data_IF_552498041245
#
_entry.id   IF_552498041245
#
_cell.length_a   1.000
_cell.length_b   1.000
_cell.length_c   1.000
_cell.angle_alpha   90.00
_cell.angle_beta   90.00
_cell.angle_gamma   90.00
#
_symmetry.space_group_name_H-M   'P 1'
#
loop_
_entity.id
_entity.type
_entity.pdbx_description
1 polymer ?
#
# COMPACT_ATOMS: atom_id res chain seq x y z
N UNK A 1 -33.48 36.93 -8.17
CA UNK A 1 -33.22 35.25 -7.61
C UNK A 1 -32.31 35.33 -6.91
N UNK A 2 -32.56 34.47 -5.41
CA UNK A 2 -31.57 34.24 -4.42
C UNK A 2 -31.33 32.59 -4.55
N UNK A 3 -30.20 32.43 -4.69
CA UNK A 3 -29.63 30.64 -4.33
C UNK A 3 -28.50 31.02 -3.52
N UNK A 4 -28.58 29.97 -2.74
CA UNK A 4 -27.56 29.58 -1.81
C UNK A 4 -26.21 29.33 -2.03
N UNK A 5 -25.11 29.58 -1.00
CA UNK A 5 -23.79 29.20 -1.39
C UNK A 5 -23.40 27.92 -1.28
N UNK A 6 -24.46 27.16 -1.18
CA UNK A 6 -24.25 25.46 -1.71
C UNK A 6 -24.87 25.39 -3.18
N UNK A 7 -25.91 25.28 -3.41
CA UNK A 7 -26.19 25.68 -4.16
C UNK A 7 -25.23 25.92 -5.41
N UNK A 8 -24.78 27.83 -5.91
CA UNK A 8 -23.89 28.13 -6.14
C UNK A 8 -22.77 27.57 -6.36
N UNK A 9 -22.29 26.87 -5.37
CA UNK A 9 -20.92 25.81 -5.18
C UNK A 9 -21.27 24.87 -6.42
N UNK A 10 -22.69 24.02 -6.22
CA UNK A 10 -22.74 22.64 -6.63
C UNK A 10 -23.08 23.23 -8.34
N UNK A 11 -23.32 24.46 -8.41
CA UNK A 11 -23.57 25.07 -9.74
C UNK A 11 -22.60 25.37 -10.55
N UNK A 12 -22.00 25.51 -9.71
CA UNK A 12 -19.99 26.41 -10.47
C UNK A 12 -19.10 24.78 -10.70
N UNK A 13 -18.97 23.90 -9.65
CA UNK A 13 -18.41 22.81 -10.12
C UNK A 13 -18.58 21.83 -11.23
N UNK A 14 -20.12 22.24 -11.49
CA UNK A 14 -20.67 21.16 -13.10
C UNK A 14 -20.11 21.88 -14.05
N UNK A 15 -20.11 22.59 -13.65
CA UNK A 15 -18.70 23.59 -14.97
C UNK A 15 -17.78 23.47 -14.81
N UNK A 16 -16.82 22.73 -13.78
CA UNK A 16 -15.45 22.78 -14.55
C UNK A 16 -15.22 23.55 -13.28
N UNK A 17 -15.16 24.15 -12.17
CA UNK A 17 -14.27 24.65 -11.78
C UNK A 17 -13.98 24.11 -10.12
N UNK A 18 -13.29 24.28 -9.57
CA UNK A 18 -12.41 24.02 -8.00
C UNK A 18 -12.73 25.54 -6.99
N UNK A 19 -13.65 25.42 -6.03
CA UNK A 19 -13.74 26.13 -5.11
C UNK A 19 -12.12 26.57 -4.55
N UNK A 20 -11.62 27.81 -4.42
CA UNK A 20 -10.14 28.35 -3.48
C UNK A 20 -11.18 28.96 -2.32
N UNK A 21 -10.88 28.76 -1.10
CA UNK A 21 -10.88 28.82 0.63
C UNK A 21 -9.93 30.50 0.54
N UNK A 22 -10.26 31.65 0.54
CA UNK A 22 -9.44 32.43 0.82
C UNK A 22 -9.28 33.15 2.36
N UNK A 23 -10.39 32.19 3.30
CA UNK A 23 -10.30 32.68 4.59
C UNK A 23 -9.21 33.67 5.53
N UNK A 24 -8.25 32.69 5.26
CA UNK A 24 -7.00 33.60 6.20
C UNK A 24 -6.71 34.63 5.44
N UNK A 25 -7.35 35.36 4.50
CA UNK A 25 -6.89 37.23 4.04
C UNK A 25 -7.98 38.28 4.82
N UNK A 26 -8.78 38.10 5.87
CA UNK A 26 -9.41 39.16 6.19
C UNK A 26 -10.62 39.22 6.30
N UNK A 27 -10.82 38.72 4.52
CA UNK A 27 -12.09 39.18 3.88
C UNK A 27 -13.78 38.00 3.94
N UNK A 28 -14.31 38.25 4.94
CA UNK A 28 -15.47 37.64 5.35
C UNK A 28 -16.45 36.57 4.21
N UNK A 29 -16.27 36.70 3.26
CA UNK A 29 -17.17 36.40 2.01
C UNK A 29 -16.30 36.46 0.01
N UNK A 30 -15.23 36.32 0.08
CA UNK A 30 -14.42 35.95 -0.76
C UNK A 30 -14.33 34.27 -1.53
N UNK A 31 -15.20 33.86 -1.77
CA UNK A 31 -15.25 32.46 -2.35
C UNK A 31 -14.78 33.09 -4.02
N UNK A 32 -13.28 32.36 -4.08
CA UNK A 32 -12.95 31.95 -5.28
C UNK A 32 -12.99 30.91 -6.30
N UNK A 33 -13.11 30.47 -7.34
CA UNK A 33 -13.54 29.74 -8.54
C UNK A 33 -12.43 29.97 -9.70
N UNK A 34 -11.63 28.73 -9.61
CA UNK A 34 -10.74 28.62 -10.93
C UNK A 34 -11.42 27.82 -11.84
N UNK A 35 -11.09 27.68 -13.17
CA UNK A 35 -11.31 27.14 -13.98
C UNK A 35 -10.70 25.72 -14.15
N UNK A 36 -10.74 24.82 -14.31
CA UNK A 36 -10.13 23.10 -14.20
C UNK A 36 -9.98 23.29 -16.13
N UNK A 37 -8.42 23.46 -16.12
CA UNK A 37 -7.77 23.03 -17.56
C UNK A 37 -9.30 22.21 -18.35
N UNK A 38 -9.51 22.43 -19.57
CA UNK A 38 -10.29 21.42 -20.33
C UNK A 38 -9.63 19.91 -20.56
N UNK A 39 -8.23 19.96 -20.99
CA UNK A 39 -7.26 18.87 -20.64
C UNK A 39 -6.86 18.13 -19.30
N UNK A 40 -7.08 18.73 -18.10
CA UNK A 40 -7.27 17.95 -17.18
C UNK A 40 -9.00 17.03 -16.60
N UNK A 41 -9.63 17.95 -17.03
CA UNK A 41 -11.18 17.08 -17.37
C UNK A 41 -11.38 16.54 -18.68
N UNK A 42 -10.22 16.17 -19.26
CA UNK A 42 -10.69 14.81 -20.53
C UNK A 42 -9.89 13.71 -19.81
N UNK A 43 -8.31 13.97 -19.43
CA UNK A 43 -7.79 13.12 -18.31
C UNK A 43 -8.91 12.57 -17.34
N UNK A 44 -9.13 13.08 -16.84
CA UNK A 44 -10.43 12.60 -15.18
C UNK A 44 -11.64 11.47 -15.60
N UNK A 45 -12.04 12.10 -17.07
CA UNK A 45 -13.32 11.30 -17.75
C UNK A 45 -12.03 10.12 -18.89
N UNK A 46 -11.20 9.87 -18.79
CA UNK A 46 -10.41 8.36 -18.95
C UNK A 46 -10.46 7.51 -18.16
N UNK A 47 -11.83 6.49 -17.69
CA UNK A 47 -11.89 5.62 -17.07
C UNK A 47 -11.68 4.57 -17.93
N UNK A 48 -11.30 4.61 -19.18
CA UNK A 48 -10.65 3.46 -20.17
C UNK A 48 -9.70 2.86 -20.37
N UNK A 49 -8.34 3.70 -19.75
CA UNK A 49 -7.14 3.69 -20.09
C UNK A 49 -6.76 1.76 -19.22
N UNK A 50 -6.62 0.72 -19.99
CA UNK A 50 -6.99 -0.49 -19.63
C UNK A 50 -5.03 -0.98 -19.26
N UNK A 51 -4.55 -0.95 -18.21
CA UNK A 51 -3.22 -1.69 -18.23
C UNK A 51 -3.51 -2.96 -17.62
N UNK A 52 -2.69 -3.59 -18.69
CA UNK A 52 -2.33 -5.30 -17.94
C UNK A 52 -1.08 -5.26 -17.20
N UNK A 53 -1.24 -5.86 -16.37
CA UNK A 53 0.60 -6.59 -15.95
C UNK A 53 0.32 -7.88 -15.97
N UNK A 54 1.69 -7.68 -16.14
CA UNK A 54 2.67 -9.44 -16.77
C UNK A 54 3.43 -9.16 -15.19
N UNK A 55 3.10 -10.66 -14.73
CA UNK A 55 3.55 -11.13 -13.26
C UNK A 55 5.53 -11.65 -13.58
N UNK A 56 6.59 -10.91 -13.28
CA UNK A 56 7.59 -11.51 -13.73
C UNK A 56 8.52 -12.53 -12.71
N UNK A 57 7.63 -13.23 -11.78
CA UNK A 57 7.77 -14.05 -10.88
C UNK A 57 6.89 -14.88 -10.00
N UNK A 58 7.36 -15.54 -9.23
CA UNK A 58 6.43 -16.05 -8.24
C UNK A 58 6.89 -16.06 -6.69
N UNK A 59 6.13 -15.65 -5.69
CA UNK A 59 6.73 -15.79 -4.26
C UNK A 59 6.53 -17.17 -3.74
N UNK A 60 7.52 -17.82 -3.08
CA UNK A 60 7.02 -18.52 -2.29
C UNK A 60 7.79 -18.35 -0.68
N UNK A 61 6.29 -18.99 0.20
CA UNK A 61 6.61 -18.29 1.84
C UNK A 61 5.90 -19.30 1.99
N UNK A 62 6.27 -19.37 3.69
CA UNK A 62 5.15 -20.61 4.41
C UNK A 62 3.58 -19.65 5.26
N UNK A 63 3.77 -18.56 4.08
CA UNK A 63 2.16 -18.00 4.72
C UNK A 63 1.11 -18.66 3.80
N UNK A 64 0.29 -19.36 3.96
CA UNK A 64 -0.39 -20.07 3.08
C UNK A 64 -1.39 -19.33 2.94
N UNK A 65 -1.52 -18.56 4.06
CA UNK A 65 -3.52 -17.70 4.00
C UNK A 65 -3.53 -15.97 4.42
N UNK A 66 -3.17 -15.56 3.80
CA UNK A 66 -3.67 -14.06 4.18
C UNK A 66 -3.72 -13.70 5.63
N UNK A 67 -3.02 -12.79 6.62
CA UNK A 67 -3.57 -12.69 7.85
C UNK A 67 -4.79 -11.29 7.81
N UNK A 68 -5.15 -10.60 6.75
CA UNK A 68 -6.46 -9.51 6.56
C UNK A 68 -7.15 -10.59 5.41
N UNK A 69 -8.79 -10.44 5.83
CA UNK A 69 -9.92 -11.23 4.37
C UNK A 69 -10.28 -9.85 4.14
N UNK A 70 -10.98 -9.94 3.24
CA UNK A 70 -11.23 -8.59 2.56
C UNK A 70 -12.35 -9.35 1.79
N UNK A 71 -13.85 -8.74 2.35
CA UNK A 71 -14.69 -9.07 2.19
C UNK A 71 -16.40 -8.35 2.00
N UNK A 72 -17.43 -8.56 2.06
CA UNK A 72 -18.79 -7.19 2.01
C UNK A 72 -18.57 -6.87 3.07
N UNK A 73 -18.33 -7.21 4.25
CA UNK A 73 -18.21 -6.55 5.69
C UNK A 73 -17.32 -5.41 5.86
N UNK A 74 -16.28 -5.77 4.95
CA UNK A 74 -15.07 -5.00 4.74
C UNK A 74 -13.65 -6.24 5.23
N UNK A 75 -12.75 -5.19 5.66
CA UNK A 75 -11.85 -5.90 6.24
C UNK A 75 -11.45 -6.29 7.43
N UNK A 76 -11.64 -7.77 7.65
CA UNK A 76 -11.32 -8.41 9.16
C UNK A 76 -10.25 -9.10 8.96
N UNK A 77 -9.30 -9.75 10.76
CA UNK A 77 -8.20 -10.47 10.69
C UNK A 77 -8.72 -11.75 10.07
N UNK A 78 -7.77 -12.45 9.97
CA UNK A 78 -8.09 -13.73 9.78
C UNK A 78 -7.42 -14.57 11.10
N UNK A 79 -8.39 -15.57 11.81
CA UNK A 79 -7.87 -16.50 13.22
C UNK A 79 -7.69 -15.46 14.14
N UNK A 80 -7.11 -15.76 15.22
CA UNK A 80 -7.38 -15.28 16.59
C UNK A 80 -5.96 -14.02 16.52
N UNK A 81 -6.20 -13.30 16.75
CA UNK A 81 -5.45 -11.66 16.74
C UNK A 81 -3.95 -12.29 17.40
N UNK A 82 -3.62 -13.28 18.71
CA UNK A 82 -2.42 -13.82 19.22
C UNK A 82 -1.76 -14.69 18.29
N UNK A 83 -2.41 -15.38 17.71
CA UNK A 83 -1.74 -16.04 16.26
C UNK A 83 -1.67 -15.36 15.46
N UNK A 84 -1.84 -14.24 14.81
CA UNK A 84 -1.68 -13.74 13.43
C UNK A 84 -0.76 -12.74 14.29
N UNK A 85 -0.13 -12.33 15.72
CA UNK A 85 0.91 -11.61 16.14
C UNK A 85 1.90 -12.06 16.38
N UNK A 86 2.07 -13.69 16.49
CA UNK A 86 3.44 -14.50 16.84
C UNK A 86 3.80 -14.71 15.67
N UNK A 87 3.04 -14.92 13.94
CA UNK A 87 3.42 -15.11 13.04
C UNK A 87 4.05 -13.74 12.08
N UNK A 88 3.67 -12.75 12.57
CA UNK A 88 4.17 -11.60 12.56
C UNK A 88 5.87 -11.12 12.94
N UNK A 89 5.82 -11.58 14.22
CA UNK A 89 7.11 -11.47 14.91
C UNK A 89 8.30 -12.53 14.35
N UNK A 90 7.74 -13.90 14.09
CA UNK A 90 8.80 -14.40 13.20
C UNK A 90 9.01 -14.37 11.90
N UNK A 91 8.03 -13.63 11.15
CA UNK A 91 8.13 -13.50 9.80
C UNK A 91 9.39 -12.87 9.28
N UNK A 92 10.13 -11.68 9.88
CA UNK A 92 11.48 -11.08 9.80
C UNK A 92 12.70 -12.09 9.45
N UNK A 93 12.81 -13.54 10.37
CA UNK A 93 13.43 -14.19 10.55
C UNK A 93 13.38 -15.30 8.91
N UNK A 94 12.23 -15.31 9.09
CA UNK A 94 11.98 -16.51 7.95
C UNK A 94 11.92 -16.20 6.39
N UNK A 95 13.32 -17.45 5.99
CA UNK A 95 13.63 -17.19 4.43
C UNK A 95 12.24 -17.07 4.06
N UNK A 96 12.38 -16.91 2.78
CA UNK A 96 11.10 -16.83 1.65
C UNK A 96 12.05 -16.99 0.44
N UNK A 97 11.43 -17.00 -0.89
CA UNK A 97 12.09 -16.88 -2.02
C UNK A 97 11.47 -16.23 -2.97
N UNK A 98 12.19 -15.51 -3.89
CA UNK A 98 11.31 -14.99 -5.14
C UNK A 98 12.05 -15.57 -5.95
N UNK A 99 10.72 -16.50 -6.83
CA UNK A 99 11.54 -17.30 -7.96
C UNK A 99 10.70 -16.37 -9.07
N UNK A 100 12.13 -15.29 -10.35
CA UNK A 100 11.66 -15.35 -11.60
C UNK A 100 11.49 -15.87 -12.47
N UNK A 101 10.19 -16.31 -13.49
CA UNK A 101 10.45 -16.59 -14.91
C UNK A 101 11.37 -16.90 -15.83
N UNK A 102 11.20 -17.82 -16.24
CA UNK A 102 12.51 -18.02 -17.65
C UNK A 102 12.14 -17.28 -18.55
N UNK A 103 12.81 -17.06 -19.50
CA UNK A 103 13.25 -15.94 -20.84
C UNK A 103 13.02 -14.75 -20.08
N UNK A 104 13.71 -14.04 -18.85
CA UNK A 104 14.11 -12.67 -18.33
C UNK A 104 15.66 -13.10 -17.61
N UNK A 105 16.55 -13.38 -19.13
CA UNK A 105 17.88 -13.17 -18.99
C UNK A 105 18.54 -12.17 -18.42
N UNK A 106 19.46 -12.15 -17.28
CA UNK A 106 20.23 -10.94 -17.30
C UNK A 106 19.20 -9.94 -16.49
N UNK A 107 17.97 -9.85 -16.36
CA UNK A 107 17.35 -9.15 -15.45
C UNK A 107 17.61 -9.06 -13.69
N UNK A 108 18.27 -9.58 -13.08
CA UNK A 108 18.77 -9.90 -11.95
C UNK A 108 20.58 -9.23 -11.59
N UNK A 109 21.23 -9.14 -13.04
CA UNK A 109 22.48 -8.68 -12.96
C UNK A 109 22.97 -7.27 -11.99
N UNK A 110 23.78 -7.74 -11.36
CA UNK A 110 23.84 -6.67 -10.43
C UNK A 110 22.95 -6.42 -8.71
N UNK A 111 22.04 -7.19 -8.70
CA UNK A 111 21.24 -7.19 -7.77
C UNK A 111 21.92 -7.50 -6.78
N UNK A 112 22.69 -8.32 -6.72
CA UNK A 112 23.86 -8.92 -5.08
C UNK A 112 24.57 -7.31 -4.57
N UNK A 113 24.85 -6.34 -5.70
CA UNK A 113 25.13 -5.04 -4.58
C UNK A 113 24.49 -4.82 -3.45
N UNK A 114 23.25 -4.90 -3.80
CA UNK A 114 22.26 -4.18 -2.76
C UNK A 114 21.80 -5.41 -1.72
N UNK A 115 21.69 -5.01 -0.14
CA UNK A 115 21.36 -5.63 0.67
C UNK A 115 19.99 -5.87 0.85
N UNK A 116 19.39 -4.76 0.50
CA UNK A 116 17.63 -4.15 0.53
C UNK A 116 17.24 -4.14 -0.97
N UNK A 117 16.02 -4.76 -1.02
CA UNK A 117 15.08 -4.46 -2.36
C UNK A 117 13.87 -4.37 -1.75
N UNK A 118 12.79 -3.40 -2.83
CA UNK A 118 11.65 -3.56 -2.71
C UNK A 118 11.04 -3.98 -3.86
N UNK A 119 9.92 -5.05 -2.82
CA UNK A 119 9.13 -5.73 -3.90
C UNK A 119 7.76 -5.16 -3.84
N UNK A 120 6.83 -5.55 -4.98
CA UNK A 120 6.07 -5.28 -5.68
C UNK A 120 5.24 -6.61 -5.88
N UNK A 121 4.23 -6.89 -5.00
CA UNK A 121 3.69 -7.84 -5.30
C UNK A 121 1.68 -8.01 -5.55
N UNK A 122 1.42 -8.95 -5.92
CA UNK A 122 -0.23 -8.84 -6.08
C UNK A 122 -0.51 -9.95 -5.34
N UNK A 123 -1.56 -9.06 -4.41
CA UNK A 123 -2.45 -9.51 -3.61
C UNK A 123 -3.52 -10.44 -4.14
N UNK A 124 -2.96 -11.74 -4.71
CA UNK A 124 -4.32 -12.92 -5.30
C UNK A 124 -5.08 -13.46 -4.92
N UNK A 125 -5.00 -13.08 -3.67
CA UNK A 125 -6.24 -14.11 -2.49
C UNK A 125 -6.79 -12.77 -2.40
N UNK A 126 -6.74 -11.38 -2.58
CA UNK A 126 -8.20 -10.47 -2.23
C UNK A 126 -8.98 -10.65 -3.30
N UNK A 127 -10.12 -10.81 -3.11
CA UNK A 127 -11.33 -11.19 -4.02
C UNK A 127 -11.91 -9.36 -4.51
N UNK A 128 -12.38 -10.04 -5.46
CA UNK A 128 -13.57 -8.66 -6.25
C UNK A 128 -13.89 -7.97 -5.52
N UNK A 129 -15.05 -8.32 -4.87
CA UNK A 129 -15.53 -7.09 -3.34
C UNK A 129 -14.51 -6.91 -3.03
N UNK A 130 -13.78 -7.12 -2.00
CA UNK A 130 -12.68 -6.42 -1.60
C UNK A 130 -12.06 -5.24 -2.26
N UNK A 131 -11.62 -5.71 -3.60
CA UNK A 131 -11.34 -4.85 -4.33
C UNK A 131 -12.24 -3.45 -4.90
N UNK A 132 -13.49 -3.34 -4.45
CA UNK A 132 -14.51 -2.23 -4.77
C UNK A 132 -14.04 -1.60 -3.24
N UNK A 133 -13.67 -2.20 -2.29
CA UNK A 133 -13.77 -1.25 -0.78
C UNK A 133 -13.36 0.17 -0.90
N UNK A 134 -13.37 1.15 -0.81
CA UNK A 134 -13.36 2.40 -0.35
C UNK A 134 -12.23 3.05 0.68
N UNK A 135 -13.17 2.36 1.98
CA UNK A 135 -12.66 2.63 3.31
C UNK A 135 -12.60 1.47 3.97
N UNK A 136 -11.85 1.13 5.21
CA UNK A 136 -11.49 0.40 5.62
C UNK A 136 -11.21 0.34 7.61
N UNK A 137 -11.51 -0.30 8.28
CA UNK A 137 -10.53 -0.12 9.49
C UNK A 137 -9.41 -0.36 9.46
N UNK A 138 -7.89 -0.03 9.79
CA UNK A 138 -6.96 -0.29 9.62
C UNK A 138 -6.68 -1.42 10.08
N UNK A 139 -5.76 -2.79 9.30
CA UNK A 139 -5.62 -3.67 9.90
C UNK A 139 -6.87 -4.64 10.52
N UNK A 140 -8.44 -4.33 9.97
CA UNK A 140 -9.55 -4.58 10.23
C UNK A 140 -9.80 -4.42 11.58
N UNK A 141 -9.30 -3.83 12.40
CA UNK A 141 -9.23 -3.13 13.93
C UNK A 141 -10.77 -2.05 14.07
N UNK A 142 -11.60 -2.31 14.75
CA UNK A 142 -12.60 -1.56 14.84
C UNK A 142 -12.38 -0.47 16.06
N UNK A 143 -11.75 -0.71 16.55
CA UNK A 143 -11.54 0.15 18.03
C UNK A 143 -10.45 1.21 17.70
N UNK A 144 -10.12 1.48 15.73
CA UNK A 144 -9.62 2.56 14.93
C UNK A 144 -10.68 2.87 13.93
N UNK A 145 -11.09 4.34 14.16
CA UNK A 145 -12.44 4.51 13.19
C UNK A 145 -11.65 4.21 11.54
N UNK A 146 -12.82 4.14 10.69
CA UNK A 146 -12.15 4.10 9.29
C UNK A 146 -11.29 4.91 8.82
N UNK A 147 -10.51 4.45 7.80
CA UNK A 147 -9.72 5.35 6.90
C UNK A 147 -10.26 4.76 5.00
N UNK A 148 -9.63 6.07 4.41
CA UNK A 148 -9.69 5.91 2.89
C UNK A 148 -8.81 4.76 2.84
N UNK A 149 -8.80 3.66 1.72
CA UNK A 149 -7.98 2.75 1.20
C UNK A 149 -6.50 3.48 1.26
N UNK A 150 -6.59 4.45 0.71
CA UNK A 150 -4.82 5.06 0.46
C UNK A 150 -4.57 5.86 1.62
N UNK A 151 -5.07 5.78 2.15
CA UNK A 151 -3.98 6.32 4.15
C UNK A 151 -4.24 4.91 4.43
N UNK A 152 -4.19 4.25 4.19
CA UNK A 152 -3.99 2.48 4.67
C UNK A 152 -2.78 1.80 3.92
N UNK A 153 -2.15 0.77 4.28
CA UNK A 153 -1.04 -0.26 3.72
C UNK A 153 -2.36 -1.67 3.79
N UNK A 154 -3.20 -1.36 3.39
CA UNK A 154 -4.41 -2.87 3.61
C UNK A 154 -4.80 -3.44 2.15
N UNK A 155 -4.30 -4.92 2.09
CA UNK A 155 -4.66 -5.31 1.33
C UNK A 155 -6.01 -5.31 -0.27
N UNK A 156 -6.92 -5.12 0.72
CA UNK A 156 -8.33 -4.56 -0.18
C UNK A 156 -8.34 -2.88 -0.73
N UNK A 157 -7.72 -3.14 -2.22
CA UNK A 157 -7.63 -2.30 -2.56
C UNK A 157 -8.13 -2.21 -4.17
N UNK A 158 -8.50 -0.84 -4.79
CA UNK A 158 -8.31 -1.42 -6.57
C UNK A 158 -7.60 -2.00 -7.32
N UNK A 159 -6.29 -1.67 -7.05
CA UNK A 159 -5.85 -2.55 -7.46
C UNK A 159 -4.35 -3.22 -6.50
N UNK A 160 -4.65 -4.03 -6.42
CA UNK A 160 -3.98 -4.93 -4.54
C UNK A 160 -2.75 -5.14 -4.80
N UNK A 161 -1.60 -3.88 -5.60
CA UNK A 161 -0.41 -4.13 -5.57
C UNK A 161 0.22 -4.00 -4.16
N UNK A 162 0.73 -4.80 -3.45
CA UNK A 162 1.14 -4.23 -2.07
C UNK A 162 3.00 -4.14 -2.40
N UNK A 163 3.23 -3.51 -1.15
CA UNK A 163 4.90 -3.67 -1.20
C UNK A 163 6.15 -3.58 0.21
N UNK A 164 6.61 -4.54 -0.23
CA UNK A 164 7.52 -4.50 1.22
C UNK A 164 9.00 -4.46 1.09
N UNK A 165 9.46 -4.81 1.99
CA UNK A 165 11.29 -3.76 1.62
C UNK A 165 11.46 -5.14 2.40
N UNK A 166 12.14 -5.89 1.67
CA UNK A 166 12.82 -7.43 2.21
C UNK A 166 14.72 -6.94 2.26
N UNK A 167 15.48 -7.86 2.68
CA UNK A 167 16.84 -8.00 3.23
C UNK A 167 17.29 -9.09 2.08
N UNK A 168 17.84 -9.12 1.14
CA UNK A 168 18.81 -10.05 0.37
C UNK A 168 19.49 -10.80 1.31
N UNK A 169 19.84 -12.03 0.86
CA UNK A 169 20.40 -12.98 2.04
C UNK A 169 21.40 -13.83 0.64
N UNK A 170 21.08 -14.12 -0.67
CA UNK A 170 21.73 -14.49 -1.55
C UNK A 170 20.72 -14.37 -3.06
N UNK A 171 20.99 -14.68 -3.73
CA UNK A 171 20.67 -15.23 -5.48
C UNK A 171 21.29 -16.62 -5.64
N UNK A 172 20.51 -17.10 -5.96
CA UNK A 172 21.05 -18.66 -6.66
C UNK A 172 20.10 -18.84 -8.09
N UNK A 173 21.11 -18.53 -9.68
CA UNK A 173 19.88 -18.29 -10.82
C UNK A 173 19.22 -17.07 -10.45
N UNK A 174 17.64 -17.76 -11.11
CA UNK A 174 16.91 -17.10 -10.95
C UNK A 174 15.50 -16.72 -9.95
N UNK A 175 16.64 -17.51 -8.56
CA UNK A 175 15.66 -17.84 -7.09
C UNK A 175 16.82 -16.65 -6.41
N UNK A 176 15.59 -15.61 -5.41
CA UNK A 176 16.29 -14.99 -4.62
C UNK A 176 15.91 -15.62 -3.44
N UNK A 177 16.49 -15.50 -2.61
CA UNK A 177 16.50 -15.91 -0.73
C UNK A 177 16.22 -14.57 0.09
N UNK A 178 15.37 -14.21 0.54
CA UNK A 178 15.25 -12.80 1.43
C UNK A 178 14.40 -13.24 2.63
N UNK A 179 14.43 -12.13 3.40
CA UNK A 179 13.69 -12.16 4.85
C UNK A 179 13.00 -10.82 5.05
N UNK A 180 12.07 -10.94 5.69
CA UNK A 180 11.12 -9.77 6.03
C UNK A 180 10.06 -9.63 4.90
N UNK A 181 9.84 -10.51 4.07
CA UNK A 181 8.20 -10.64 3.24
C UNK A 181 7.08 -11.29 3.60
N UNK A 182 6.03 -10.24 3.50
CA UNK A 182 4.90 -10.90 3.94
C UNK A 182 3.93 -11.18 3.16
N UNK A 183 4.37 -11.66 2.07
CA UNK A 183 3.42 -12.40 0.90
C UNK A 183 2.62 -13.88 1.29
N UNK A 184 1.49 -13.84 0.81
CA UNK A 184 1.23 -15.17 0.57
C UNK A 184 1.85 -16.59 -0.27
N UNK A 185 1.72 -17.22 0.15
CA UNK A 185 2.51 -18.38 -0.92
C UNK A 185 1.77 -18.42 -2.48
N UNK A 186 2.85 -18.45 -3.23
CA UNK A 186 2.39 -18.06 -4.92
C UNK A 186 1.63 -16.34 -5.37
N UNK A 187 2.34 -15.84 -4.47
CA UNK A 187 1.87 -14.37 -5.00
C UNK A 187 2.59 -13.67 -5.98
N UNK A 188 2.29 -13.46 -7.45
CA UNK A 188 2.68 -12.67 -8.16
C UNK A 188 3.80 -11.59 -7.90
N UNK A 189 4.73 -12.19 -8.43
CA UNK A 189 5.52 -10.77 -8.18
C UNK A 189 5.21 -10.33 -9.70
N UNK A 190 5.20 -8.44 -9.38
CA UNK A 190 4.96 -7.24 -10.23
C UNK A 190 6.17 -6.69 -10.60
N UNK A 191 6.90 -6.60 -9.85
CA UNK A 191 8.52 -5.80 -10.06
C UNK A 191 9.34 -5.59 -8.75
N UNK A 192 10.83 -5.26 -8.70
CA UNK A 192 11.44 -5.57 -7.57
C UNK A 192 12.98 -4.38 -8.21
N UNK A 193 12.73 -3.44 -7.38
CA UNK A 193 13.80 -2.17 -6.89
C UNK A 193 14.86 -2.20 -5.95
N UNK A 194 15.91 -2.11 -6.37
CA UNK A 194 16.89 -1.39 -5.19
C UNK A 194 16.41 -0.35 -4.24
N UNK A 195 17.02 -1.08 -2.30
CA UNK A 195 16.35 -0.28 -2.00
C UNK A 195 17.22 1.07 -1.54
N UNK A 196 17.16 2.34 -1.73
CA UNK A 196 18.49 3.00 -1.83
C UNK A 196 17.77 4.46 -0.62
N UNK A 197 18.13 4.11 0.79
CA UNK A 197 17.66 4.87 1.47
C UNK A 197 17.46 6.53 1.42
N UNK A 198 18.83 6.99 0.59
CA UNK A 198 18.95 8.43 0.61
C UNK A 198 17.53 8.76 -0.44
N UNK A 199 17.06 8.01 -1.33
CA UNK A 199 15.87 8.10 -1.92
C UNK A 199 14.75 8.85 -1.53
N UNK A 200 14.51 8.80 -0.28
CA UNK A 200 13.51 8.79 0.59
C UNK A 200 13.98 9.72 1.50
N UNK A 201 12.94 10.62 1.85
CA UNK A 201 12.88 11.70 3.09
C UNK A 201 13.06 10.81 4.24
N UNK A 202 14.18 10.92 5.28
CA UNK A 202 14.39 11.13 6.73
C UNK A 202 14.32 11.73 7.41
N UNK A 203 13.95 12.89 7.68
CA UNK A 203 13.40 14.18 8.43
C UNK A 203 12.28 14.68 8.11
N UNK A 204 11.71 15.29 9.29
CA UNK A 204 10.24 15.81 9.07
C UNK A 204 9.41 15.00 8.60
N UNK A 205 9.51 13.67 8.49
CA UNK A 205 8.38 12.62 8.38
C UNK A 205 7.02 12.55 8.99
N UNK A 206 6.01 13.14 8.70
CA UNK A 206 5.00 12.86 9.96
C UNK A 206 4.01 11.64 9.79
N UNK A 207 3.74 11.05 10.39
CA UNK A 207 2.44 9.46 9.98
C UNK A 207 1.45 10.17 11.52
N UNK A 208 0.36 9.89 10.66
CA UNK A 208 -0.91 9.86 12.00
C UNK A 208 -0.85 9.11 13.55
N UNK A 209 -1.11 9.32 14.30
CA UNK A 209 -0.91 9.16 15.51
C UNK A 209 -1.60 7.62 15.64
N UNK A 210 -2.65 7.53 15.32
CA UNK A 210 -3.15 5.80 15.04
C UNK A 210 -2.44 5.21 14.05
N UNK A 211 -1.57 5.42 13.29
CA UNK A 211 -0.58 4.33 12.81
C UNK A 211 0.77 4.68 13.48
N UNK A 212 1.08 5.80 14.35
CA UNK A 212 2.49 5.55 14.96
C UNK A 212 1.74 4.24 16.20
N UNK A 213 0.62 4.27 16.98
CA UNK A 213 0.19 3.06 17.93
C UNK A 213 0.24 2.07 16.70
N UNK A 214 -0.41 1.80 16.28
CA UNK A 214 0.00 0.45 15.52
C UNK A 214 1.43 -0.01 15.17
N UNK A 215 2.43 0.86 14.95
CA UNK A 215 3.69 0.40 14.64
C UNK A 215 4.15 0.37 15.79
N UNK A 216 4.15 0.91 17.32
CA UNK A 216 4.45 0.23 18.42
C UNK A 216 3.92 -0.82 19.08
N UNK A 217 2.52 -0.80 18.63
CA UNK A 217 2.03 -2.18 19.19
C UNK A 217 2.66 -3.00 18.49
N UNK A 218 2.94 -3.33 17.44
CA UNK A 218 3.68 -4.71 16.68
C UNK A 218 5.26 -4.60 16.96
N UNK A 219 5.64 -3.33 17.44
CA UNK A 219 7.42 -2.94 17.83
C UNK A 219 7.19 -4.00 19.03
N UNK A 220 6.59 -3.51 19.87
CA UNK A 220 6.60 -3.81 21.69
C UNK A 220 6.45 -5.49 21.78
N UNK A 221 5.78 -6.33 20.84
CA UNK A 221 5.85 -7.95 20.76
C UNK A 221 7.44 -8.66 20.63
N UNK A 222 8.20 -7.71 19.73
CA UNK A 222 9.83 -7.83 19.28
C UNK A 222 10.18 -8.33 21.04
N UNK A 223 10.27 -9.02 21.50
CA UNK A 223 11.49 -9.23 22.42
C UNK A 223 12.62 -9.04 22.22
N UNK A 224 13.38 -8.28 23.22
CA UNK A 224 14.62 -7.50 22.85
C UNK A 224 15.45 -8.85 22.48
N UNK A 225 15.47 -9.00 20.88
CA UNK A 225 16.72 -10.02 20.77
C UNK A 225 18.01 -9.67 21.35
N UNK A 226 18.72 -10.32 22.39
CA UNK A 226 20.07 -10.28 22.98
C UNK A 226 20.95 -10.38 21.98
N UNK A 227 21.75 -9.03 22.63
CA UNK A 227 22.78 -8.92 21.55
C UNK A 227 23.56 -10.12 21.56
N UNK A 228 24.09 -10.67 20.04
CA UNK A 228 24.91 -11.41 20.18
C UNK A 228 26.36 -10.69 19.54
N UNK A 229 27.49 -10.90 20.46
CA UNK A 229 28.82 -10.44 20.45
C UNK A 229 29.31 -11.34 19.39
#
# INVERSE_FOLDING_TARGET
MRISAEELERTITKHGFRKLSLCDLGYNYLIQFRKIPEELTDLLKQKDASIVLHPVGIIRSKIEKPFLVAGEEGLKMQGDLKDAVVKIHEMPGEISNIIIYEGLDGILDGIEEYSHLVILYWAHKVPEEGRSLTRVHPMGREDIPEKGIFCTCSPARPNPVLMTVVHLKGRKGNVLEVLGLDAVDGSPVIDIKPYVKDFFPQEDVHIPEWMQRLQEEVNKGKSPNKTQS
#
